data_IF_677058845069
#
_entry.id   IF_677058845069
#
_cell.length_a   1.000
_cell.length_b   1.000
_cell.length_c   1.000
_cell.angle_alpha   90.00
_cell.angle_beta   90.00
_cell.angle_gamma   90.00
#
_symmetry.space_group_name_H-M   'P 1'
#
loop_
_entity.id
_entity.type
_entity.pdbx_description
1 polymer ?
#
# COMPACT_ATOMS: atom_id res chain seq x y z
N UNK A 1 -29.81 55.36 -32.84
CA UNK A 1 -29.99 55.44 -31.38
C UNK A 1 -30.76 54.28 -30.73
N UNK A 2 -30.41 53.77 -30.11
CA UNK A 2 -29.98 53.34 -28.63
C UNK A 2 -30.83 52.53 -28.05
N UNK A 3 -30.78 51.61 -27.09
CA UNK A 3 -29.27 50.78 -26.15
C UNK A 3 -29.70 49.31 -25.76
N UNK A 4 -28.31 49.57 -25.14
CA UNK A 4 -28.07 47.91 -24.90
C UNK A 4 -28.86 47.31 -23.85
N UNK A 5 -29.15 45.68 -24.14
CA UNK A 5 -29.49 45.01 -23.10
C UNK A 5 -28.08 43.68 -22.65
N UNK A 6 -27.78 44.28 -21.85
CA UNK A 6 -26.37 42.93 -21.07
C UNK A 6 -27.72 41.93 -20.38
N UNK A 7 -26.59 41.14 -20.16
CA UNK A 7 -27.46 39.81 -19.23
C UNK A 7 -26.72 38.08 -20.85
N UNK A 8 -25.38 38.06 -20.86
CA UNK A 8 -24.93 36.54 -20.98
C UNK A 8 -24.61 36.02 -19.85
N UNK A 9 -26.18 35.43 -19.58
CA UNK A 9 -25.83 34.05 -18.64
C UNK A 9 -25.56 32.80 -19.31
N UNK A 10 -24.14 33.19 -19.03
CA UNK A 10 -23.40 31.96 -19.65
C UNK A 10 -23.29 30.88 -18.33
N UNK A 11 -24.23 29.67 -18.32
CA UNK A 11 -24.28 28.52 -17.78
C UNK A 11 -23.09 27.91 -17.91
N UNK A 12 -21.73 28.43 -17.47
CA UNK A 12 -20.95 27.42 -17.45
C UNK A 12 -21.02 26.75 -16.74
N UNK A 13 -21.19 25.22 -17.32
CA UNK A 13 -21.61 24.05 -16.69
C UNK A 13 -20.83 23.94 -15.50
N UNK A 14 -21.55 23.46 -14.34
CA UNK A 14 -21.22 23.36 -12.99
C UNK A 14 -20.03 22.07 -13.28
N UNK A 15 -19.04 22.59 -12.67
CA UNK A 15 -18.11 22.07 -12.75
C UNK A 15 -18.16 20.81 -11.58
N UNK A 16 -18.15 19.32 -12.43
CA UNK A 16 -18.22 18.50 -12.14
C UNK A 16 -16.59 18.15 -11.76
N UNK A 17 -16.12 18.77 -10.52
CA UNK A 17 -15.19 18.03 -10.07
C UNK A 17 -15.42 16.40 -9.45
N UNK A 18 -14.96 16.17 -10.81
CA UNK A 18 -15.29 14.67 -10.59
C UNK A 18 -13.68 14.34 -10.18
N UNK A 19 -13.30 15.51 -8.61
CA UNK A 19 -12.52 14.45 -7.78
C UNK A 19 -12.65 13.12 -7.50
N UNK A 20 -12.49 12.40 -8.36
CA UNK A 20 -12.66 10.87 -7.53
C UNK A 20 -11.51 10.87 -6.62
N UNK A 21 -12.18 11.36 -5.49
CA UNK A 21 -11.67 11.21 -3.76
C UNK A 21 -10.96 9.81 -4.05
N UNK A 22 -10.21 9.64 -4.19
CA UNK A 22 -9.54 8.46 -3.46
C UNK A 22 -9.79 8.01 -2.25
N UNK A 23 -10.89 7.42 -1.97
CA UNK A 23 -11.14 7.06 -0.27
C UNK A 23 -10.36 6.06 0.26
N UNK A 24 -9.64 5.31 -0.69
CA UNK A 24 -8.57 4.35 0.30
C UNK A 24 -7.19 4.19 -0.38
N UNK A 25 -6.02 3.67 0.03
CA UNK A 25 -4.99 3.61 -0.34
C UNK A 25 -4.83 2.03 -1.21
N UNK A 26 -3.98 1.77 -2.29
CA UNK A 26 -3.77 0.81 -2.90
C UNK A 26 -3.06 -0.44 -1.83
N UNK A 27 -3.08 -1.28 -2.55
CA UNK A 27 -2.30 -2.65 -1.53
C UNK A 27 -0.94 -2.29 -1.32
N UNK A 28 -0.22 -2.34 -0.12
CA UNK A 28 0.71 -2.55 0.39
C UNK A 28 0.97 -0.26 0.83
N UNK A 29 0.00 0.06 0.32
CA UNK A 29 -0.08 1.30 1.09
C UNK A 29 -1.14 1.63 2.57
N UNK A 30 -0.93 2.82 3.31
CA UNK A 30 -1.57 3.09 4.24
C UNK A 30 -1.95 3.92 4.63
N UNK A 31 -3.35 5.22 4.97
CA UNK A 31 -3.46 6.56 4.71
C UNK A 31 -4.99 6.64 4.60
N UNK A 32 -5.01 7.74 4.67
CA UNK A 32 -6.40 8.60 4.72
C UNK A 32 -6.37 9.33 3.69
N UNK A 33 -6.54 9.35 2.16
CA UNK A 33 -6.79 10.26 1.13
C UNK A 33 -7.85 10.71 1.19
N UNK A 34 -8.87 10.16 1.83
CA UNK A 34 -10.47 11.19 1.34
C UNK A 34 -10.29 12.39 2.59
N UNK A 35 -9.58 12.60 3.23
CA UNK A 35 -9.14 13.58 4.68
C UNK A 35 -8.59 15.05 4.18
N UNK A 36 -8.85 16.23 4.31
CA UNK A 36 -8.23 16.76 3.67
C UNK A 36 -6.62 17.41 4.35
N UNK A 37 -5.41 16.94 3.51
CA UNK A 37 -4.18 16.82 4.00
C UNK A 37 -3.65 15.77 3.91
N UNK A 38 -4.71 14.60 3.57
CA UNK A 38 -4.14 12.91 4.09
C UNK A 38 -3.67 12.55 2.77
N UNK A 39 -2.61 11.86 3.05
CA UNK A 39 -2.10 10.74 1.98
C UNK A 39 -2.03 9.58 1.82
N UNK A 40 -1.17 8.70 0.83
CA UNK A 40 -0.99 7.60 1.72
C UNK A 40 0.70 6.85 1.21
N UNK A 41 1.10 6.54 2.14
CA UNK A 41 2.52 6.47 2.50
C UNK A 41 2.38 5.08 2.47
N UNK A 42 4.33 4.49 1.53
CA UNK A 42 3.94 2.84 1.51
C UNK A 42 4.32 2.20 3.05
N UNK A 43 3.57 0.77 3.66
CA UNK A 43 3.85 0.36 4.77
C UNK A 43 5.34 0.10 4.96
N UNK A 44 6.16 0.08 5.76
CA UNK A 44 7.06 -0.21 6.54
C UNK A 44 7.55 -1.44 6.61
N UNK A 45 7.37 -2.45 5.75
CA UNK A 45 7.43 -4.02 6.02
C UNK A 45 8.35 -4.14 5.34
N UNK A 46 9.91 -3.34 5.15
CA UNK A 46 11.17 -3.63 4.75
C UNK A 46 10.59 -4.40 3.27
N UNK A 47 10.17 -3.83 2.55
CA UNK A 47 9.36 -4.79 0.87
C UNK A 47 9.46 -5.74 1.10
N UNK A 48 8.89 -6.29 2.11
CA UNK A 48 8.38 -8.27 2.01
C UNK A 48 7.21 -8.60 2.09
N UNK A 49 6.22 -7.59 1.74
CA UNK A 49 4.68 -8.02 1.76
C UNK A 49 4.52 -8.65 0.64
N UNK A 50 3.74 -9.58 0.81
CA UNK A 50 2.74 -10.32 -0.34
C UNK A 50 1.95 -9.47 -1.47
N UNK A 51 2.25 -8.50 -2.04
CA UNK A 51 1.44 -7.85 -2.52
C UNK A 51 0.20 -8.42 -3.63
N UNK A 52 0.52 -9.42 -4.03
CA UNK A 52 -0.32 -10.77 -4.97
C UNK A 52 -1.40 -10.65 -4.49
N UNK A 53 -1.99 -10.76 -2.73
CA UNK A 53 -3.12 -10.73 -2.42
C UNK A 53 -3.33 -9.33 -1.56
N UNK A 54 -4.58 -8.71 -1.66
CA UNK A 54 -5.35 -7.88 -0.76
C UNK A 54 -5.14 -7.54 0.53
N UNK A 55 -4.71 -6.74 1.07
CA UNK A 55 -4.71 -6.48 2.32
C UNK A 55 -3.13 -7.32 3.09
N UNK A 56 -2.21 -6.86 2.46
CA UNK A 56 -0.84 -7.27 2.84
C UNK A 56 -0.56 -7.08 4.14
N UNK A 57 -0.96 -5.19 3.96
CA UNK A 57 -0.61 -4.47 5.63
C UNK A 57 -2.25 -3.72 5.82
N UNK A 58 -2.59 -3.45 7.23
CA UNK A 58 -3.64 -2.63 7.55
C UNK A 58 -3.44 -1.03 6.58
N UNK A 59 -4.53 -0.98 6.10
CA UNK A 59 -4.72 0.31 5.29
C UNK A 59 -4.73 1.66 6.21
N UNK A 60 -4.76 1.55 7.36
CA UNK A 60 -4.85 2.80 8.60
C UNK A 60 -3.97 3.05 8.90
N UNK A 61 -3.56 1.62 10.05
CA UNK A 61 -2.06 1.90 10.47
C UNK A 61 -1.35 1.33 10.54
N UNK A 62 -1.01 1.22 8.58
CA UNK A 62 0.35 0.07 7.66
C UNK A 62 0.88 -1.00 8.54
N UNK A 63 -0.22 -1.48 9.73
CA UNK A 63 0.85 -2.67 9.95
C UNK A 63 0.66 -3.90 9.18
N UNK A 64 1.85 -4.95 9.04
CA UNK A 64 2.03 -5.46 8.45
C UNK A 64 1.37 -6.57 8.59
N UNK A 65 0.62 -7.58 7.93
CA UNK A 65 -0.56 -8.61 7.86
C UNK A 65 0.37 -10.03 7.27
N UNK A 66 0.79 -9.51 5.77
CA UNK A 66 1.34 -11.12 4.97
C UNK A 66 3.06 -10.24 4.61
N UNK A 67 3.27 -10.93 4.72
CA UNK A 67 4.67 -11.06 4.29
C UNK A 67 4.87 -12.27 3.06
N UNK A 68 5.59 -11.93 1.85
CA UNK A 68 5.82 -12.82 1.01
C UNK A 68 6.55 -14.12 1.34
N UNK A 69 6.39 -15.33 0.87
CA UNK A 69 7.07 -16.23 1.00
C UNK A 69 8.13 -16.38 1.82
N UNK A 70 8.67 -17.05 2.68
CA UNK A 70 10.23 -16.86 3.25
C UNK A 70 10.23 -16.15 4.53
N UNK A 71 9.42 -14.85 3.95
CA UNK A 71 9.42 -13.62 5.24
C UNK A 71 8.49 -13.76 5.93
N UNK A 72 9.44 -13.15 7.47
CA UNK A 72 8.57 -13.42 8.78
C UNK A 72 8.74 -12.34 9.53
N UNK A 73 8.16 -12.47 10.78
CA UNK A 73 8.27 -11.30 11.80
C UNK A 73 7.34 -10.12 11.55
N UNK A 74 7.15 -9.00 12.68
CA UNK A 74 6.02 -8.18 12.86
C UNK A 74 6.48 -7.22 11.59
N UNK A 75 7.15 -6.87 11.14
CA UNK A 75 7.48 -5.86 10.57
C UNK A 75 8.23 -6.39 8.53
N UNK A 76 7.96 -7.73 8.39
CA UNK A 76 8.81 -8.92 7.66
C UNK A 76 10.41 -8.39 7.48
N UNK A 77 10.86 -8.20 8.92
CA UNK A 77 12.42 -7.86 9.19
C UNK A 77 13.43 -9.52 9.16
N UNK A 78 12.58 -10.59 9.04
CA UNK A 78 12.99 -11.90 9.47
C UNK A 78 13.00 -12.83 8.47
N UNK A 79 13.83 -13.60 8.09
CA UNK A 79 13.06 -14.81 7.59
C UNK A 79 12.15 -15.31 8.26
N UNK A 80 11.23 -16.52 7.84
CA UNK A 80 9.90 -16.95 8.47
C UNK A 80 10.81 -18.20 8.48
N UNK A 81 10.37 -18.99 9.60
CA UNK A 81 10.28 -20.77 10.25
C UNK A 81 10.63 -21.93 8.93
N UNK A 82 12.14 -22.11 9.40
CA UNK A 82 12.38 -22.72 8.11
C UNK A 82 13.14 -22.37 6.91
N UNK A 83 13.57 -21.34 7.21
CA UNK A 83 13.73 -20.21 6.29
C UNK A 83 15.30 -19.37 6.92
N UNK A 84 16.60 -19.76 5.85
CA UNK A 84 17.65 -18.79 6.10
C UNK A 84 18.26 -17.47 5.13
N UNK A 85 18.87 -16.90 5.29
CA UNK A 85 19.10 -15.68 5.01
C UNK A 85 19.46 -14.61 5.34
N UNK A 86 19.29 -13.16 5.11
CA UNK A 86 19.65 -11.91 5.04
C UNK A 86 18.18 -11.88 4.89
N UNK A 87 16.87 -11.43 5.51
CA UNK A 87 15.96 -10.69 5.44
C UNK A 87 15.72 -8.84 5.00
N UNK A 88 16.51 -8.62 5.34
CA UNK A 88 16.79 -6.89 5.07
C UNK A 88 17.37 -6.36 3.89
N UNK A 89 18.39 -6.69 4.25
CA UNK A 89 20.14 -6.12 3.29
C UNK A 89 19.45 -6.55 1.75
N UNK A 90 20.35 -8.00 1.87
CA UNK A 90 20.43 -9.22 1.01
C UNK A 90 18.89 -9.63 0.16
N UNK A 91 17.65 -9.30 1.45
CA UNK A 91 16.43 -9.97 1.12
C UNK A 91 16.91 -11.31 0.37
N UNK A 92 16.93 -12.15 0.96
CA UNK A 92 17.70 -13.38 -0.06
C UNK A 92 16.97 -14.93 0.88
N UNK A 93 15.88 -14.76 1.76
CA UNK A 93 14.93 -15.77 2.47
C UNK A 93 15.51 -17.24 1.44
N UNK A 94 16.24 -18.42 1.85
CA UNK A 94 16.27 -19.31 1.14
C UNK A 94 15.79 -20.61 2.19
N UNK A 95 14.76 -21.48 1.40
CA UNK A 95 14.00 -22.52 2.64
C UNK A 95 15.19 -23.56 2.74
N UNK A 96 15.38 -24.13 4.43
CA UNK A 96 16.39 -24.56 4.58
C UNK A 96 15.98 -26.41 3.80
N UNK A 97 16.70 -26.62 3.46
CA UNK A 97 17.15 -28.26 2.50
C UNK A 97 16.39 -29.21 3.75
N UNK A 98 14.83 -29.52 3.50
CA UNK A 98 14.41 -30.90 4.56
C UNK A 98 15.60 -32.15 4.78
N UNK A 99 16.36 -32.36 3.76
CA UNK A 99 17.96 -33.40 4.20
C UNK A 99 18.80 -32.85 5.12
N UNK A 100 18.37 -31.36 5.47
CA UNK A 100 19.75 -30.88 6.80
C UNK A 100 19.10 -30.68 8.15
N UNK A 101 17.19 -30.71 7.72
CA UNK A 101 17.27 -31.25 9.16
C UNK A 101 17.34 -32.40 9.82
N UNK A 102 17.92 -32.30 10.73
CA UNK A 102 19.00 -33.60 11.35
C UNK A 102 17.53 -34.71 12.01
N UNK A 103 17.77 -36.01 11.19
CA UNK A 103 16.79 -36.85 11.33
C UNK A 103 17.99 -37.49 12.74
N UNK A 104 17.33 -36.86 14.00
CA UNK A 104 18.16 -37.40 15.34
C UNK A 104 17.97 -38.74 15.71
#
# INVERSE_FOLDING_TARGET
MESEADGRERRIGREKKHETRVSWCTNGYFGQPGRPGGSCEPCQCHDNLDLALPGSCDPITGQCLRCRQGYGGVACESCADDYYGDALIAQNCQQVPVDISCFD
#
